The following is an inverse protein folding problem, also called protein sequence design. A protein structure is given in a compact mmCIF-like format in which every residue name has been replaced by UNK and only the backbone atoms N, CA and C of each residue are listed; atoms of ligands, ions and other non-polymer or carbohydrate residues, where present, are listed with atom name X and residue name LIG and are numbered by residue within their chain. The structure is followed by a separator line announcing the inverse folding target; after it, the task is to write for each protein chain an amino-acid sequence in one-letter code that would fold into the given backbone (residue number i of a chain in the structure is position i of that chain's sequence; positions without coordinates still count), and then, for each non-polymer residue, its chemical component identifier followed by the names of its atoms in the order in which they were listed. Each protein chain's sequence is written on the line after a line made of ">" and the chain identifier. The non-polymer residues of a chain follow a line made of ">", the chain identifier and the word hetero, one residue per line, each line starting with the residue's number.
data_IF_187695543208
#
_entry.id   IF_187695543208
#
_cell.length_a   1.000
_cell.length_b   1.000
_cell.length_c   1.000
_cell.angle_alpha   90.00
_cell.angle_beta   90.00
_cell.angle_gamma   90.00
#
_symmetry.space_group_name_H-M   'P 1'
#
loop_
_entity.id
_entity.type
_entity.pdbx_description
1 polymer ?
#
# COMPACT_ATOMS: atom_id res chain seq x y z
N UNK A 1 -44.94 5.54 -9.37
CA UNK A 1 -43.63 5.60 -8.61
C UNK A 1 -42.93 5.09 -8.29
N UNK A 2 -41.70 4.86 -9.04
CA UNK A 2 -40.57 4.09 -8.77
C UNK A 2 -40.27 4.35 -7.38
N UNK A 3 -39.93 3.94 -6.43
CA UNK A 3 -39.26 4.04 -5.31
C UNK A 3 -37.82 3.99 -5.22
N UNK A 4 -36.60 4.70 -5.55
CA UNK A 4 -35.21 4.76 -5.25
C UNK A 4 -35.19 4.52 -3.77
N UNK A 5 -34.31 3.12 -3.58
CA UNK A 5 -33.81 3.16 -2.40
C UNK A 5 -32.35 3.49 -2.69
N UNK A 6 -32.40 4.90 -1.53
CA UNK A 6 -31.25 5.14 -1.13
C UNK A 6 -30.58 4.57 -0.13
N UNK A 7 -29.23 3.77 -0.18
CA UNK A 7 -28.46 2.91 0.31
C UNK A 7 -27.69 3.70 1.23
N UNK A 8 -27.58 3.86 2.25
CA UNK A 8 -26.35 4.94 3.24
C UNK A 8 -25.31 4.25 2.64
N UNK A 9 -24.28 5.06 2.54
CA UNK A 9 -22.96 4.92 2.90
C UNK A 9 -22.27 4.52 4.29
N UNK A 10 -22.12 3.61 4.59
CA UNK A 10 -21.20 3.58 5.57
C UNK A 10 -19.99 2.67 5.47
N UNK A 11 -18.82 3.04 5.27
CA UNK A 11 -17.83 3.00 4.69
C UNK A 11 -16.62 2.95 5.67
N UNK A 12 -15.86 2.12 6.15
CA UNK A 12 -15.09 2.14 7.60
C UNK A 12 -13.59 2.07 7.06
N UNK A 13 -12.57 2.35 7.40
CA UNK A 13 -10.85 2.90 7.09
C UNK A 13 -9.83 2.34 7.53
N UNK A 14 -9.18 1.70 7.08
CA UNK A 14 -7.55 1.35 6.89
C UNK A 14 -6.62 1.79 5.80
N UNK A 15 -5.26 3.01 6.29
CA UNK A 15 -4.44 3.37 5.49
C UNK A 15 -3.49 2.25 5.71
N UNK A 16 -2.70 2.05 4.85
CA UNK A 16 -1.60 1.49 4.94
C UNK A 16 -0.20 2.15 3.88
N UNK A 17 0.65 2.61 4.06
CA UNK A 17 1.91 3.21 3.26
C UNK A 17 2.75 2.10 2.19
N UNK A 18 2.28 1.47 2.35
CA UNK A 18 3.03 -0.01 0.94
C UNK A 18 2.21 -0.63 0.51
N UNK A 19 0.64 -0.90 0.62
CA UNK A 19 0.15 -1.91 -0.29
C UNK A 19 -1.27 -0.59 -0.26
N UNK A 20 -1.63 0.14 -1.32
CA UNK A 20 -2.89 0.40 -1.47
C UNK A 20 -3.03 2.37 -0.70
N UNK A 21 -3.03 2.87 -1.89
CA UNK A 21 -4.05 4.31 -1.14
C UNK A 21 -5.92 3.90 -1.09
N UNK A 22 -6.12 2.48 -1.39
CA UNK A 22 -7.65 2.12 -1.68
C UNK A 22 -8.54 2.13 -0.52
N UNK A 23 -7.43 2.28 0.74
CA UNK A 23 -7.96 2.35 2.62
C UNK A 23 -8.14 3.84 3.36
N UNK A 24 -8.40 4.94 2.15
CA UNK A 24 -9.10 6.24 2.47
C UNK A 24 -10.18 6.52 2.48
N UNK A 25 -11.58 6.92 3.62
CA UNK A 25 -12.68 7.03 3.80
C UNK A 25 -12.56 8.12 5.02
N UNK A 26 -12.02 9.09 5.01
CA UNK A 26 -12.14 9.83 6.29
C UNK A 26 -12.10 11.79 5.40
N UNK A 27 -13.07 11.86 5.10
CA UNK A 27 -13.50 13.37 4.77
C UNK A 27 -12.74 13.86 3.88
N UNK A 28 -11.84 13.22 3.18
CA UNK A 28 -10.69 13.89 2.09
C UNK A 28 -11.58 13.33 0.97
N UNK A 29 -12.49 14.49 0.06
CA UNK A 29 -13.11 13.75 -1.25
C UNK A 29 -11.79 13.74 -2.05
N UNK A 30 -11.61 12.47 -2.68
CA UNK A 30 -10.83 11.97 -4.14
C UNK A 30 -11.19 13.42 -4.92
N UNK A 31 -9.77 14.14 -4.79
CA UNK A 31 -9.88 15.33 -6.05
C UNK A 31 -11.51 15.39 -6.54
N UNK A 32 -12.25 15.88 -6.57
CA UNK A 32 -13.78 15.54 -7.45
C UNK A 32 -12.78 15.13 -8.60
N UNK A 33 -13.35 14.48 -9.26
CA UNK A 33 -12.97 13.55 -10.91
C UNK A 33 -13.04 15.28 -11.93
N UNK A 34 -14.10 15.73 -11.41
CA UNK A 34 -14.69 17.10 -12.16
C UNK A 34 -13.44 18.48 -12.28
N UNK A 35 -13.15 18.63 -10.95
CA UNK A 35 -12.22 19.61 -10.53
C UNK A 35 -10.83 19.18 -10.72
N UNK A 36 -10.31 18.41 -10.90
CA UNK A 36 -8.72 18.03 -11.28
C UNK A 36 -8.84 17.60 -12.36
N UNK A 37 -9.45 17.37 -13.27
CA UNK A 37 -9.80 16.07 -14.90
C UNK A 37 -9.04 14.68 -14.48
N UNK A 38 -9.96 13.57 -14.33
CA UNK A 38 -9.23 12.55 -14.13
C UNK A 38 -7.33 11.91 -14.93
N UNK A 39 -7.39 13.07 -15.72
CA UNK A 39 -6.03 12.61 -16.85
C UNK A 39 -4.80 13.17 -16.02
N UNK A 40 -5.05 13.91 -14.83
CA UNK A 40 -3.76 14.60 -14.00
C UNK A 40 -2.93 13.42 -13.12
N UNK A 41 -1.46 13.73 -13.31
CA UNK A 41 -1.30 13.58 -11.65
C UNK A 41 -1.42 14.38 -10.94
N UNK A 42 -1.18 14.63 -9.55
CA UNK A 42 -1.67 15.82 -8.49
C UNK A 42 -0.89 15.19 -7.66
N UNK A 43 -0.45 16.15 -6.80
CA UNK A 43 0.46 15.54 -5.59
C UNK A 43 -0.49 14.93 -4.17
N UNK A 44 -0.14 13.06 -3.20
CA UNK A 44 -0.73 13.07 -2.24
C UNK A 44 -0.90 13.68 -1.42
N UNK A 45 -2.33 13.56 -0.65
CA UNK A 45 -2.90 14.39 0.55
C UNK A 45 -1.72 14.69 1.52
N UNK A 46 -1.03 15.77 2.01
CA UNK A 46 -0.11 16.04 2.48
C UNK A 46 -0.47 15.16 4.32
N UNK A 47 -1.44 14.62 4.53
CA UNK A 47 -1.89 13.76 5.73
C UNK A 47 -2.03 12.44 5.67
N UNK A 48 -1.60 11.83 4.32
CA UNK A 48 -1.22 10.71 4.24
C UNK A 48 0.47 10.44 4.81
N UNK A 49 1.30 11.70 5.01
CA UNK A 49 2.53 11.13 5.45
C UNK A 49 2.70 11.81 7.16
N UNK A 50 1.42 11.64 7.79
CA UNK A 50 1.57 12.01 9.09
C UNK A 50 0.96 10.40 9.87
N UNK A 51 0.56 9.64 8.82
CA UNK A 51 0.25 8.21 9.27
C UNK A 51 1.17 7.29 10.02
N UNK A 52 1.51 6.76 11.10
CA UNK A 52 2.27 5.59 11.19
C UNK A 52 1.84 4.14 11.17
N UNK A 53 2.32 3.59 10.17
CA UNK A 53 2.59 1.59 9.90
C UNK A 53 2.97 1.18 10.80
N UNK A 54 2.62 -0.09 11.48
CA UNK A 54 3.46 -0.95 11.87
C UNK A 54 3.07 -2.50 11.57
N UNK A 55 4.09 -3.10 11.25
CA UNK A 55 3.77 -4.13 10.84
C UNK A 55 4.91 -5.24 11.49
N UNK A 56 4.22 -6.41 11.55
CA UNK A 56 4.90 -7.29 12.89
C UNK A 56 6.21 -8.42 11.56
N UNK A 57 7.14 -7.92 11.97
CA UNK A 57 8.12 -8.12 11.27
C UNK A 57 9.88 -8.42 11.75
N UNK A 58 10.90 -9.44 11.63
CA UNK A 58 12.00 -9.05 12.27
C UNK A 58 11.86 -9.54 13.57
N UNK A 59 10.97 -10.10 14.20
CA UNK A 59 10.45 -10.96 15.45
C UNK A 59 10.10 -9.61 16.56
N UNK A 60 9.47 -8.31 15.70
CA UNK A 60 9.31 -7.33 16.70
C UNK A 60 8.00 -6.66 15.52
N UNK A 61 8.05 -5.36 16.05
CA UNK A 61 7.19 -4.32 15.26
C UNK A 61 8.25 -3.38 14.70
N UNK A 62 8.00 -3.27 13.49
CA UNK A 62 8.76 -2.19 12.68
C UNK A 62 7.63 -1.17 12.57
N UNK A 63 7.82 0.05 13.13
CA UNK A 63 7.01 1.58 12.68
C UNK A 63 7.61 1.87 11.77
N UNK A 64 6.74 2.01 10.87
CA UNK A 64 7.28 2.89 9.32
C UNK A 64 6.24 3.91 9.06
N UNK A 65 7.51 5.22 9.07
CA UNK A 65 6.62 6.51 8.61
C UNK A 65 7.44 7.14 7.59
N UNK A 66 6.72 8.51 7.38
CA UNK A 66 7.26 8.82 5.80
C UNK A 66 8.82 9.16 6.16
N UNK A 67 9.63 9.44 5.46
CA UNK A 67 10.62 9.95 5.99
C UNK A 67 11.10 12.07 4.80
N UNK A 68 11.95 12.04 5.00
CA UNK A 68 12.34 13.78 4.72
C UNK A 68 11.56 13.59 2.76
N UNK A 69 11.78 13.36 2.19
CA UNK A 69 11.07 13.18 1.04
C UNK A 69 10.06 12.48 0.68
N UNK A 70 9.18 13.79 0.39
CA UNK A 70 7.46 13.65 0.16
C UNK A 70 6.79 13.85 -1.10
N UNK A 71 7.33 13.68 -2.03
CA UNK A 71 6.84 14.08 -3.40
C UNK A 71 6.40 13.30 -4.17
N UNK A 72 5.52 12.72 -3.74
CA UNK A 72 4.59 11.52 -4.57
C UNK A 72 3.04 12.23 -4.63
N UNK A 73 2.93 11.80 -6.39
CA UNK A 73 2.11 12.28 -6.95
C UNK A 73 1.34 10.90 -7.47
N UNK A 74 -0.04 11.26 -7.32
CA UNK A 74 -1.28 10.14 -7.70
C UNK A 74 -2.14 10.53 -8.51
N UNK A 75 -2.54 9.50 -9.83
CA UNK A 75 -4.07 10.10 -10.36
C UNK A 75 -4.50 8.56 -10.22
N UNK A 76 -6.07 8.87 -10.11
CA UNK A 76 -7.25 8.41 -9.92
C UNK A 76 -7.97 8.56 -11.18
N UNK A 77 -8.60 7.12 -11.94
CA UNK A 77 -9.47 7.53 -13.25
C UNK A 77 -10.32 6.05 -13.00
N UNK A 78 -11.65 6.42 -12.66
CA UNK A 78 -12.33 5.72 -13.21
C UNK A 78 -12.99 5.22 -14.07
N UNK A 79 -12.59 3.41 -14.64
CA UNK A 79 -12.77 3.05 -15.73
C UNK A 79 -13.66 2.97 -16.42
N UNK A 80 -14.69 2.88 -17.82
CA UNK A 80 -15.50 2.45 -18.10
C UNK A 80 -16.43 1.40 -18.06
N UNK A 81 -15.13 0.64 -17.21
CA UNK A 81 -16.01 -0.86 -16.32
C UNK A 81 -16.60 -1.08 -15.44
N UNK A 82 -16.07 0.27 -14.20
CA UNK A 82 -16.65 1.05 -13.16
C UNK A 82 -15.72 0.43 -12.20
N UNK A 83 -14.38 0.28 -12.76
CA UNK A 83 -13.33 -0.37 -11.86
C UNK A 83 -12.63 1.59 -11.72
N UNK A 84 -11.82 1.48 -10.64
CA UNK A 84 -10.86 1.94 -10.03
C UNK A 84 -9.48 1.97 -10.05
N UNK A 85 -8.83 2.61 -11.44
CA UNK A 85 -7.45 3.25 -11.12
C UNK A 85 -6.63 3.91 -10.74
N UNK A 86 -5.80 3.80 -9.57
CA UNK A 86 -5.17 4.64 -8.82
C UNK A 86 -3.65 4.24 -9.61
N UNK A 87 -2.90 5.38 -10.36
CA UNK A 87 -1.47 5.27 -10.89
C UNK A 87 -1.32 6.45 -9.62
N UNK A 88 0.54 5.74 -8.89
CA UNK A 88 0.76 6.17 -7.87
C UNK A 88 2.75 6.66 -8.39
N UNK A 89 3.52 7.72 -8.54
CA UNK A 89 4.62 8.02 -9.00
C UNK A 89 5.59 9.09 -8.66
N UNK A 90 6.80 9.04 -8.31
CA UNK A 90 7.18 10.38 -7.51
C UNK A 90 8.32 9.71 -6.98
N UNK A 91 8.51 11.01 -6.17
CA UNK A 91 9.94 10.64 -4.87
C UNK A 91 9.68 10.35 -3.56
N UNK A 92 10.23 9.67 -2.82
CA UNK A 92 9.25 9.48 -1.46
C UNK A 92 10.32 8.35 -0.51
N UNK A 93 10.59 8.84 0.66
CA UNK A 93 11.25 7.78 1.35
C UNK A 93 10.43 7.98 2.78
N UNK A 94 11.10 6.88 3.49
CA UNK A 94 10.59 6.21 4.82
C UNK A 94 11.59 5.59 5.58
N UNK A 95 11.20 6.40 7.23
CA UNK A 95 11.76 5.92 8.24
C UNK A 95 11.33 4.56 8.71
N UNK A 96 12.32 3.60 9.27
CA UNK A 96 11.94 2.27 9.30
C UNK A 96 12.29 2.18 11.11
N UNK A 97 11.50 2.05 11.97
CA UNK A 97 12.38 1.85 13.69
C UNK A 97 11.52 0.28 14.05
N UNK A 98 12.76 -0.77 14.41
CA UNK A 98 12.60 -1.70 14.95
C UNK A 98 12.12 -1.43 16.57
N UNK A 99 11.24 -1.83 17.16
CA UNK A 99 10.69 -1.64 18.21
C UNK A 99 11.30 -2.22 19.42
N UNK A 100 12.08 -3.73 19.57
CA UNK A 100 12.44 -4.07 20.55
C UNK A 100 13.98 -3.69 20.59
N UNK A 101 14.90 -3.31 20.13
CA UNK A 101 16.31 -2.69 20.19
C UNK A 101 16.39 -1.56 19.61
N UNK A 102 15.29 -0.42 18.80
CA UNK A 102 15.86 0.63 18.81
C UNK A 102 16.40 0.81 17.16
N UNK A 103 16.84 0.12 16.32
CA UNK A 103 17.20 -0.31 14.98
C UNK A 103 16.65 0.66 14.13
N UNK A 104 17.69 1.35 13.24
CA UNK A 104 16.64 2.51 12.44
C UNK A 104 17.54 1.99 10.84
N UNK A 105 16.53 1.68 9.78
CA UNK A 105 16.69 2.35 8.67
C UNK A 105 15.96 3.58 8.21
N UNK A 106 16.79 4.48 8.07
CA UNK A 106 16.55 6.12 8.37
C UNK A 106 16.68 6.25 6.39
N UNK A 107 15.75 6.83 5.88
CA UNK A 107 15.39 7.39 4.62
C UNK A 107 15.80 6.36 3.57
N UNK A 108 15.09 5.13 3.66
CA UNK A 108 14.44 4.19 2.83
C UNK A 108 13.93 4.36 1.41
N UNK A 109 14.15 4.48 0.52
CA UNK A 109 14.31 4.85 -0.91
C UNK A 109 12.71 4.12 -1.20
N UNK A 110 11.50 4.49 -1.43
CA UNK A 110 10.21 4.03 -1.74
C UNK A 110 9.62 4.69 -2.87
N UNK A 111 10.78 5.24 -3.89
CA UNK A 111 10.18 5.97 -5.22
C UNK A 111 9.69 5.00 -6.52
N UNK A 112 9.42 4.13 -6.43
CA UNK A 112 9.03 2.80 -6.79
C UNK A 112 7.53 3.34 -7.52
N UNK A 113 7.44 3.29 -8.43
CA UNK A 113 6.00 3.62 -9.33
C UNK A 113 4.91 2.15 -9.51
N UNK A 114 3.67 2.89 -9.15
CA UNK A 114 3.06 2.08 -9.67
C UNK A 114 1.51 1.80 -9.79
N UNK A 115 1.15 1.03 -9.72
CA UNK A 115 -0.81 1.26 -9.78
C UNK A 115 -1.50 0.01 -9.09
N UNK A 116 -2.77 0.63 -8.59
CA UNK A 116 -3.61 -0.10 -8.42
C UNK A 116 -5.17 0.01 -8.81
N UNK A 117 -5.78 -1.34 -8.99
CA UNK A 117 -7.02 -1.57 -9.83
C UNK A 117 -7.86 -1.98 -8.56
N UNK A 118 -8.85 -1.52 -8.52
CA UNK A 118 -10.27 -1.73 -7.52
C UNK A 118 -11.24 -2.04 -8.17
N UNK A 119 -11.79 -3.12 -7.97
CA UNK A 119 -13.24 -3.19 -8.24
C UNK A 119 -13.96 -4.29 -7.45
N UNK A 120 -15.03 -3.66 -6.91
CA UNK A 120 -15.59 -3.84 -5.98
C UNK A 120 -16.82 -5.51 -6.66
N UNK A 121 -17.08 -6.33 -6.02
CA UNK A 121 -18.04 -7.25 -6.67
C UNK A 121 -18.61 -8.42 -4.96
N UNK A 122 -19.48 -7.68 -5.16
CA UNK A 122 -20.85 -8.09 -4.25
C UNK A 122 -20.53 -7.41 -2.49
N UNK A 123 -20.37 -8.31 -1.98
CA UNK A 123 -19.39 -7.41 -0.45
C UNK A 123 -17.47 -7.54 -0.39
N UNK A 124 -16.90 -7.92 -1.10
CA UNK A 124 -15.71 -7.73 -1.78
C UNK A 124 -15.20 -6.93 -2.49
N UNK A 125 -14.28 -6.27 -1.80
CA UNK A 125 -13.36 -5.30 -2.90
C UNK A 125 -12.06 -6.24 -3.38
N UNK A 126 -11.47 -6.28 -4.35
CA UNK A 126 -10.77 -6.87 -5.25
C UNK A 126 -10.00 -5.74 -5.77
N UNK A 127 -8.27 -5.52 -4.92
CA UNK A 127 -7.27 -4.66 -5.44
C UNK A 127 -6.25 -5.31 -5.95
N UNK A 128 -5.29 -5.36 -7.00
CA UNK A 128 -4.38 -5.60 -7.50
C UNK A 128 -3.53 -4.37 -7.73
N UNK A 129 -2.42 -4.63 -7.17
CA UNK A 129 -1.59 -4.03 -6.48
C UNK A 129 -0.04 -4.04 -7.60
N UNK A 130 0.38 -3.41 -8.31
CA UNK A 130 1.33 -3.22 -8.94
C UNK A 130 2.29 -2.27 -8.72
N UNK A 131 3.43 -3.11 -8.04
CA UNK A 131 4.71 -1.97 -7.97
C UNK A 131 5.57 -2.11 -8.36
N UNK A 132 6.76 -1.10 -8.96
CA UNK A 132 7.74 -1.22 -9.91
C UNK A 132 9.10 -0.24 -8.89
N UNK A 133 10.20 -1.05 -9.28
CA UNK A 133 11.57 -0.05 -8.67
C UNK A 133 11.62 -0.60 -7.11
N UNK A 134 11.91 0.70 -6.64
CA UNK A 134 12.17 1.12 -5.21
C UNK A 134 11.01 1.17 -4.45
N UNK A 135 10.78 -0.59 -3.83
CA UNK A 135 9.53 -0.65 -3.39
C UNK A 135 10.04 -1.50 -2.05
N UNK A 136 8.93 -1.44 -1.09
CA UNK A 136 9.16 -2.39 0.40
C UNK A 136 7.30 -3.36 0.46
N UNK A 137 7.64 -4.32 0.86
CA UNK A 137 7.03 -4.97 1.41
C UNK A 137 7.20 -5.63 2.66
N UNK A 138 5.53 -5.53 3.23
CA UNK A 138 5.49 -5.89 4.40
C UNK A 138 3.94 -6.72 5.02
N UNK A 139 3.66 -7.42 5.36
CA UNK A 139 2.78 -8.14 6.13
C UNK A 139 1.69 -6.94 6.79
N UNK A 140 0.94 -6.33 6.08
CA UNK A 140 0.35 -5.05 6.83
C UNK A 140 -0.33 -5.65 8.25
N UNK A 141 -0.42 -4.73 9.39
CA UNK A 141 -1.05 -4.99 10.40
C UNK A 141 -0.76 -6.42 10.81
N UNK A 142 -0.21 -7.26 10.85
CA UNK A 142 -0.16 -8.38 11.13
C UNK A 142 -1.49 -9.58 10.86
N UNK A 143 -2.10 -9.17 9.86
CA UNK A 143 -3.18 -10.06 9.17
C UNK A 143 -2.69 -11.14 8.92
N UNK A 144 -3.35 -12.25 9.79
CA UNK A 144 -2.95 -14.01 9.52
C UNK A 144 -2.92 -14.42 7.90
N UNK A 145 -4.07 -13.66 7.48
CA UNK A 145 -3.78 -13.59 5.85
C UNK A 145 -3.12 -13.20 4.85
N UNK A 146 -1.77 -12.05 5.68
CA UNK A 146 -0.91 -11.49 4.51
C UNK A 146 0.36 -12.29 4.95
N UNK A 147 0.27 -12.28 6.26
CA UNK A 147 1.51 -13.51 6.72
C UNK A 147 1.67 -14.57 5.94
N UNK A 148 1.11 -15.43 6.16
CA UNK A 148 0.59 -16.50 5.31
C UNK A 148 0.85 -15.95 3.82
N UNK A 149 0.38 -15.30 3.31
CA UNK A 149 0.67 -15.17 1.65
C UNK A 149 2.12 -15.08 1.44
N UNK A 150 2.86 -14.40 2.58
CA UNK A 150 3.92 -13.76 2.51
C UNK A 150 5.01 -15.16 2.71
N UNK A 151 4.59 -15.76 3.99
CA UNK A 151 5.56 -17.60 3.54
C UNK A 151 5.22 -17.75 2.53
N UNK A 152 4.10 -18.55 2.05
CA UNK A 152 3.49 -19.36 0.66
C UNK A 152 4.44 -18.54 -0.35
N UNK A 153 5.02 -17.54 -0.82
CA UNK A 153 5.45 -17.19 -1.77
C UNK A 153 6.90 -16.56 -1.11
N UNK A 154 7.40 -17.11 -0.75
CA UNK A 154 8.66 -17.46 0.15
C UNK A 154 9.31 -15.52 0.29
N UNK A 155 8.34 -14.65 0.47
CA UNK A 155 8.98 -13.32 0.97
C UNK A 155 9.31 -13.31 2.20
N UNK A 156 10.26 -12.43 2.29
CA UNK A 156 10.92 -12.30 3.88
C UNK A 156 10.06 -11.61 4.47
N UNK A 157 10.02 -11.62 5.87
CA UNK A 157 8.85 -10.61 6.94
C UNK A 157 8.88 -8.63 6.65
N UNK A 158 9.82 -8.64 5.93
CA UNK A 158 10.08 -7.11 5.20
C UNK A 158 11.10 -7.37 4.52
N UNK A 159 10.38 -7.08 3.18
CA UNK A 159 11.32 -7.19 1.83
C UNK A 159 11.42 -5.86 1.20
N UNK A 160 12.75 -5.58 0.57
CA UNK A 160 12.65 -4.87 -0.59
C UNK A 160 13.33 -4.84 -1.84
N UNK A 161 12.90 -4.41 -3.12
CA UNK A 161 13.20 -4.35 -4.22
C UNK A 161 14.24 -3.09 -4.82
N UNK A 162 14.85 -2.78 -5.94
CA UNK A 162 14.93 -1.59 -6.57
C UNK A 162 15.65 -1.23 -7.98
N UNK A 163 15.10 -2.13 -8.31
CA UNK A 163 15.94 -2.25 -10.03
C UNK A 163 14.56 -1.69 -10.59
N UNK A 164 14.40 -0.72 -11.18
CA UNK A 164 13.45 -0.29 -12.33
C UNK A 164 12.89 -0.85 -12.73
N UNK A 165 13.49 -2.01 -13.50
CA UNK A 165 12.82 -3.03 -14.01
C UNK A 165 12.29 -4.44 -13.33
N UNK A 166 12.86 -4.19 -11.74
CA UNK A 166 11.78 -5.24 -11.07
C UNK A 166 10.66 -4.95 -10.84
N UNK A 167 9.49 -5.96 -10.37
CA UNK A 167 8.27 -5.89 -10.02
C UNK A 167 7.48 -6.68 -9.40
N UNK A 168 6.52 -6.40 -8.53
CA UNK A 168 5.88 -7.65 -8.00
C UNK A 168 4.17 -7.03 -8.03
N UNK A 169 3.77 -7.99 -8.37
CA UNK A 169 2.00 -7.78 -8.52
C UNK A 169 1.56 -8.66 -7.23
N UNK A 170 0.34 -8.19 -6.45
CA UNK A 170 -0.04 -8.43 -5.27
C UNK A 170 -1.56 -8.50 -5.86
N UNK A 171 -2.47 -9.72 -5.58
CA UNK A 171 -3.83 -9.34 -5.87
C UNK A 171 -4.35 -9.31 -3.96
N UNK A 172 -5.23 -8.73 -3.74
CA UNK A 172 -5.86 -8.47 -2.34
C UNK A 172 -7.13 -8.72 -2.49
N UNK A 173 -8.22 -9.20 -1.81
CA UNK A 173 -9.51 -9.39 -1.85
C UNK A 173 -9.73 -8.87 -0.32
N UNK A 174 -10.60 -8.04 0.02
CA UNK A 174 -10.99 -7.32 1.18
C UNK A 174 -12.68 -7.51 1.58
N UNK A 175 -13.17 -7.41 2.78
CA UNK A 175 -14.21 -7.20 2.84
C UNK A 175 -14.75 -6.08 2.86
N UNK A 176 -15.99 -5.33 2.15
CA UNK A 176 -16.07 -4.08 1.84
C UNK A 176 -16.83 -3.45 2.87
N UNK A 177 -17.65 -4.31 3.58
CA UNK A 177 -17.81 -3.86 5.51
C UNK A 177 -17.13 -3.42 6.51
N UNK A 178 -16.13 -4.49 6.61
CA UNK A 178 -14.86 -4.52 7.23
C UNK A 178 -13.89 -3.75 7.37
N UNK A 179 -13.66 -3.70 6.19
CA UNK A 179 -12.04 -3.83 5.40
C UNK A 179 -11.25 -4.85 5.93
N UNK A 180 -11.44 -5.89 6.32
CA UNK A 180 -10.45 -7.11 6.60
C UNK A 180 -9.95 -7.66 5.37
N UNK A 181 -8.82 -7.97 5.79
CA UNK A 181 -8.08 -8.98 4.23
C UNK A 181 -8.77 -10.39 4.58
N UNK A 182 -9.30 -10.61 3.05
CA UNK A 182 -10.03 -12.05 3.08
C UNK A 182 -8.71 -12.85 2.29
N UNK A 183 -8.18 -12.44 1.59
CA UNK A 183 -7.20 -13.36 0.88
C UNK A 183 -6.20 -11.89 0.58
N UNK A 184 -4.92 -13.03 0.00
CA UNK A 184 -3.84 -12.32 -0.24
C UNK A 184 -3.02 -12.72 -0.86
N UNK A 185 -2.49 -12.58 -2.22
CA UNK A 185 -1.77 -13.91 -3.15
C UNK A 185 -0.86 -12.64 -4.06
N UNK A 186 0.47 -13.16 -4.27
CA UNK A 186 1.24 -12.60 -4.93
C UNK A 186 1.19 -13.39 -6.14
N UNK A 187 0.61 -13.17 -7.39
CA UNK A 187 0.71 -13.45 -8.10
C UNK A 187 1.57 -13.58 -9.58
N UNK A 188 3.14 -12.59 -9.36
CA UNK A 188 4.25 -12.51 -10.00
C UNK A 188 4.80 -11.81 -9.07
N UNK A 189 6.16 -12.70 -9.10
CA UNK A 189 7.33 -11.51 -8.50
C UNK A 189 8.64 -11.58 -9.42
N UNK A 190 8.96 -10.30 -9.91
CA UNK A 190 10.09 -10.35 -11.38
C UNK A 190 11.06 -9.52 -9.88
N UNK A 191 11.63 -10.00 -9.01
CA UNK A 191 12.14 -9.16 -7.88
C UNK A 191 13.62 -9.90 -7.58
N UNK A 192 15.11 -9.49 -7.30
CA UNK A 192 15.96 -9.75 -6.20
C UNK A 192 15.44 -8.90 -4.91
N UNK A 193 14.68 -9.91 -4.24
CA UNK A 193 14.09 -9.30 -2.40
C UNK A 193 15.48 -9.47 -1.63
N UNK A 194 15.17 -8.29 -1.16
CA UNK A 194 16.03 -8.09 0.03
C UNK A 194 15.74 -8.36 1.38
N UNK A 195 15.96 -9.22 2.12
CA UNK A 195 15.73 -9.04 3.59
C UNK A 195 16.27 -8.11 4.45
N UNK A 196 15.29 -7.12 4.67
CA UNK A 196 15.63 -5.82 5.80
C UNK A 196 15.47 -6.57 6.91
N UNK A 197 15.32 -7.65 7.70
CA UNK A 197 15.29 -7.44 8.98
C UNK A 197 17.04 -8.06 9.30
N UNK A 198 17.55 -8.88 7.65
CA UNK A 198 19.31 -8.81 8.71
C UNK A 198 19.88 -7.85 8.41
N UNK A 199 19.22 -6.40 7.23
CA UNK A 199 20.14 -5.35 7.54
C UNK A 199 19.89 -4.28 8.79
N UNK A 200 18.67 -4.86 9.68
CA UNK A 200 18.99 -4.66 11.04
C UNK A 200 19.43 -4.95 11.67
N UNK A 201 19.99 -5.88 11.80
CA UNK A 201 20.96 -6.87 12.33
C UNK A 201 22.49 -6.83 12.12
N UNK A 202 22.91 -6.00 10.77
CA UNK A 202 24.50 -6.23 10.53
C UNK A 202 24.88 -4.90 10.39
N UNK A 203 23.89 -3.48 10.63
CA UNK A 203 23.98 -2.03 10.41
C UNK A 203 25.40 -1.63 11.39
N UNK A 204 26.33 -1.84 11.60
CA UNK A 204 27.13 -0.63 12.43
C UNK A 204 26.47 0.51 12.62
N UNK A 205 25.74 1.08 13.89
CA UNK A 205 25.31 2.21 14.06
C UNK A 205 26.36 3.12 14.08
#
# INVERSE_FOLDING_TARGET
>A
MRRSLAIGALTTLLISLTAGSALATGDHPAPDAEETGAEQFVPVDPAFYDEVVQAEACGSIVTITAGDVREVEERVTELATGEVLVEFRGAATVDLVRESDGAVIDELDISGPGYELQRTVGNEVRITNVLYGASLLFPYAGSAVDIAAFEEAGIPDLAYFTAPEESVEVEIVVDAETGEPLEVEFDEIDAELVDLCWLFDHRPW
#
